data_IF_477324495725
#
_entry.id   IF_477324495725
#
_cell.length_a   1.000
_cell.length_b   1.000
_cell.length_c   1.000
_cell.angle_alpha   90.00
_cell.angle_beta   90.00
_cell.angle_gamma   90.00
#
_symmetry.space_group_name_H-M   'P 1'
#
loop_
_entity.id
_entity.type
_entity.pdbx_description
1 polymer ?
#
# COMPACT_ATOMS: atom_id res chain seq x y z
N UNK A 1 4.02 17.77 -10.69
CA UNK A 1 3.43 17.97 -12.17
C UNK A 1 4.37 18.80 -12.51
N UNK A 2 4.22 20.12 -12.74
CA UNK A 2 5.11 20.58 -13.33
C UNK A 2 7.07 20.67 -13.62
N UNK A 3 7.10 20.08 -12.74
CA UNK A 3 8.65 19.29 -13.23
C UNK A 3 8.50 18.37 -14.41
N UNK A 4 7.57 17.65 -14.02
CA UNK A 4 7.41 16.68 -14.98
C UNK A 4 6.94 17.09 -16.72
N UNK A 5 6.50 17.56 -16.31
CA UNK A 5 6.04 18.19 -18.00
C UNK A 5 7.47 19.01 -18.98
N UNK A 6 8.07 19.71 -17.79
CA UNK A 6 9.58 20.48 -18.05
C UNK A 6 10.24 19.59 -18.75
N UNK A 7 10.15 18.26 -17.95
CA UNK A 7 10.99 17.38 -18.52
C UNK A 7 10.92 16.33 -19.53
N UNK A 8 9.90 16.30 -19.47
CA UNK A 8 9.40 15.22 -20.64
C UNK A 8 8.42 15.77 -21.64
N UNK A 9 7.93 16.75 -21.33
CA UNK A 9 6.78 17.49 -22.13
C UNK A 9 7.38 18.98 -22.81
N UNK A 10 8.51 19.48 -23.47
CA UNK A 10 9.24 20.69 -23.38
C UNK A 10 8.75 21.57 -24.39
N UNK A 11 7.84 20.84 -24.98
CA UNK A 11 7.09 21.50 -26.34
C UNK A 11 5.94 21.74 -26.17
N UNK A 12 5.18 21.19 -24.64
CA UNK A 12 3.99 21.87 -24.64
C UNK A 12 3.28 23.09 -24.30
N UNK A 13 3.51 23.76 -25.50
CA UNK A 13 3.45 25.28 -25.62
C UNK A 13 1.53 25.06 -25.86
N UNK A 14 1.33 25.56 -24.24
CA UNK A 14 -0.34 26.08 -23.88
C UNK A 14 -1.48 24.77 -24.71
N UNK A 15 -1.36 24.00 -25.21
CA UNK A 15 -2.32 23.50 -25.61
C UNK A 15 -2.99 22.81 -24.39
N UNK A 16 -4.04 23.11 -23.43
CA UNK A 16 -5.26 22.66 -22.56
C UNK A 16 -4.91 21.34 -22.87
N UNK A 17 -5.38 20.90 -24.06
CA UNK A 17 -6.07 20.04 -24.40
C UNK A 17 -4.99 18.74 -24.81
N UNK A 18 -3.67 18.81 -24.69
CA UNK A 18 -3.04 18.26 -25.31
C UNK A 18 -2.47 16.92 -24.37
N UNK A 19 -3.07 15.60 -25.04
CA UNK A 19 -2.11 14.60 -24.39
C UNK A 19 -1.19 14.43 -23.86
N UNK A 20 -1.02 14.12 -22.61
CA UNK A 20 0.16 14.13 -21.46
C UNK A 20 0.76 12.51 -21.79
N UNK A 21 0.29 11.46 -22.03
CA UNK A 21 0.41 9.82 -22.41
C UNK A 21 0.32 10.00 -24.04
N UNK A 22 0.99 9.42 -24.78
CA UNK A 22 0.28 9.29 -26.11
C UNK A 22 1.40 8.24 -26.80
N UNK A 23 1.14 8.05 -28.01
CA UNK A 23 1.94 6.93 -28.72
C UNK A 23 2.14 7.97 -30.16
N UNK A 24 2.66 7.92 -31.01
CA UNK A 24 3.29 8.23 -32.31
C UNK A 24 2.66 7.30 -33.30
N UNK A 25 1.87 7.02 -33.98
CA UNK A 25 1.91 6.33 -35.32
C UNK A 25 1.28 6.79 -36.67
N UNK A 26 2.17 6.67 -37.11
CA UNK A 26 2.63 7.63 -38.74
C UNK A 26 2.54 9.39 -38.81
N UNK A 27 3.01 9.51 -37.39
CA UNK A 27 3.10 10.90 -36.89
C UNK A 27 2.00 11.77 -36.29
N UNK A 28 1.01 10.88 -36.51
CA UNK A 28 -0.26 10.91 -35.29
C UNK A 28 -0.09 10.88 -33.81
N UNK A 29 -0.57 11.67 -32.97
CA UNK A 29 -0.32 10.98 -31.75
C UNK A 29 -2.19 10.77 -31.21
N UNK A 30 -1.64 9.76 -30.62
CA UNK A 30 -2.88 8.95 -30.12
C UNK A 30 -3.09 8.85 -28.41
N UNK A 31 -3.66 9.11 -27.83
CA UNK A 31 -3.82 8.16 -26.75
C UNK A 31 -3.40 7.36 -26.54
N UNK A 32 -2.79 7.01 -25.77
CA UNK A 32 -2.02 5.47 -25.20
C UNK A 32 -3.51 4.85 -24.59
N UNK A 33 -3.30 3.69 -24.85
CA UNK A 33 -3.86 2.44 -24.18
C UNK A 33 -3.75 2.02 -22.80
N UNK A 34 -4.28 1.54 -22.13
CA UNK A 34 -3.50 0.72 -20.91
C UNK A 34 -3.69 -0.61 -20.97
N UNK A 35 -3.46 -1.03 -21.99
CA UNK A 35 -3.06 -2.36 -22.46
C UNK A 35 -1.52 -2.10 -22.88
N UNK A 36 -1.22 -0.88 -23.48
CA UNK A 36 0.10 -0.37 -23.63
C UNK A 36 0.83 -0.31 -22.45
N UNK A 37 0.48 0.21 -21.01
CA UNK A 37 1.28 0.48 -20.01
C UNK A 37 1.30 -1.26 -19.60
N UNK A 38 0.35 -2.03 -19.43
CA UNK A 38 0.16 -3.57 -19.14
C UNK A 38 1.38 -4.57 -19.83
N UNK A 39 1.92 -3.74 -20.90
CA UNK A 39 3.19 -4.30 -21.93
C UNK A 39 4.30 -4.02 -21.39
N UNK A 40 4.20 -2.49 -21.03
CA UNK A 40 5.61 -2.15 -20.90
C UNK A 40 5.72 -2.45 -19.47
N UNK A 41 4.78 -3.01 -18.21
CA UNK A 41 4.93 -3.73 -17.11
C UNK A 41 5.56 -4.72 -17.23
N UNK A 42 5.21 -5.63 -18.25
CA UNK A 42 5.76 -7.26 -18.18
C UNK A 42 6.73 -7.24 -18.79
N UNK A 43 7.64 -5.95 -20.16
CA UNK A 43 8.75 -6.18 -20.24
C UNK A 43 9.80 -5.40 -18.80
N UNK A 44 9.20 -5.17 -18.05
CA UNK A 44 10.15 -5.04 -16.55
C UNK A 44 9.70 -6.11 -16.01
N UNK A 45 8.87 -7.26 -16.24
CA UNK A 45 8.65 -8.47 -15.16
C UNK A 45 10.08 -9.48 -15.86
N UNK A 46 9.57 -9.53 -17.31
CA UNK A 46 10.64 -10.41 -18.35
C UNK A 46 11.95 -9.79 -17.67
N UNK A 47 12.44 -8.87 -17.70
CA UNK A 47 14.17 -8.18 -17.32
C UNK A 47 14.10 -8.73 -15.80
N UNK A 48 13.55 -8.75 -14.82
CA UNK A 48 13.49 -9.29 -13.36
C UNK A 48 13.44 -10.55 -13.05
N UNK A 49 12.61 -11.61 -13.81
CA UNK A 49 12.30 -13.29 -13.58
C UNK A 49 13.70 -13.81 -13.28
N UNK A 50 15.74 -13.26 -14.28
CA UNK A 50 16.60 -13.76 -14.11
C UNK A 50 17.19 -13.30 -12.66
N UNK A 51 16.51 -12.89 -12.19
CA UNK A 51 17.33 -11.79 -11.00
C UNK A 51 16.42 -11.93 -9.56
N UNK A 52 15.04 -12.45 -9.74
CA UNK A 52 13.93 -13.04 -8.61
C UNK A 52 12.76 -13.91 -9.45
N UNK A 53 12.73 -15.07 -9.05
CA UNK A 53 12.32 -15.72 -9.42
C UNK A 53 10.66 -15.37 -8.86
N UNK A 54 11.14 -15.23 -7.66
CA UNK A 54 9.74 -15.08 -6.73
C UNK A 54 8.83 -13.42 -7.62
N UNK A 55 8.57 -13.17 -8.16
CA UNK A 55 8.08 -11.73 -8.00
C UNK A 55 6.66 -11.96 -9.03
N UNK A 56 5.34 -11.51 -8.37
CA UNK A 56 4.46 -11.67 -8.97
C UNK A 56 4.08 -11.01 -10.28
N UNK A 57 3.33 -10.99 -11.11
CA UNK A 57 2.64 -10.43 -12.26
C UNK A 57 2.55 -9.58 -12.11
N UNK A 58 3.55 -8.69 -12.94
CA UNK A 58 3.33 -7.13 -12.84
C UNK A 58 2.15 -6.80 -13.65
N UNK A 59 1.13 -6.00 -13.18
CA UNK A 59 0.10 -5.03 -14.35
C UNK A 59 -0.56 -4.00 -12.89
N UNK A 60 -0.84 -2.89 -13.74
CA UNK A 60 -1.61 -1.69 -13.30
C UNK A 60 -2.24 -1.43 -12.07
N UNK A 61 -3.38 -2.45 -12.00
CA UNK A 61 -4.01 -2.87 -10.70
C UNK A 61 -3.05 -3.33 -9.48
N UNK A 62 -2.12 -4.19 -9.97
CA UNK A 62 -1.11 -4.62 -8.33
C UNK A 62 -0.54 -3.95 -7.63
N UNK A 63 0.16 -2.35 -8.60
CA UNK A 63 0.65 -1.15 -8.38
C UNK A 63 -0.15 -0.53 -7.79
N UNK A 64 -1.37 -0.15 -8.25
CA UNK A 64 -2.22 0.35 -7.47
C UNK A 64 -2.81 -0.15 -5.93
N UNK A 65 -2.97 -1.39 -5.76
CA UNK A 65 -3.37 -2.15 -4.53
C UNK A 65 -1.81 -2.22 -3.51
N UNK A 66 -0.55 -1.86 -4.26
CA UNK A 66 0.74 -2.17 -3.61
C UNK A 66 0.64 -0.43 -2.73
N UNK A 67 0.38 0.46 -3.19
CA UNK A 67 0.54 1.94 -3.28
C UNK A 67 -0.78 2.27 -2.28
N UNK A 68 -1.68 1.37 -2.05
CA UNK A 68 -2.91 1.69 -1.19
C UNK A 68 -2.23 1.36 0.23
N UNK A 69 -1.81 0.06 0.63
CA UNK A 69 -0.73 -0.98 1.07
C UNK A 69 -0.23 0.20 1.76
N UNK A 70 1.06 1.04 1.02
CA UNK A 70 2.06 1.46 1.47
C UNK A 70 1.96 2.73 2.39
N UNK A 71 0.38 3.33 1.59
CA UNK A 71 -0.05 4.26 2.60
C UNK A 71 -0.90 3.94 3.92
N UNK A 72 -1.79 3.36 3.82
CA UNK A 72 -2.40 2.18 4.98
C UNK A 72 -1.02 2.05 5.96
N UNK A 73 0.43 1.27 5.78
CA UNK A 73 0.93 1.18 6.58
C UNK A 73 1.76 2.10 7.16
N UNK A 74 1.77 3.20 6.48
CA UNK A 74 2.30 4.76 6.58
C UNK A 74 1.35 5.23 7.98
N UNK A 75 0.62 4.55 8.34
CA UNK A 75 -1.02 5.64 9.30
C UNK A 75 -1.89 6.05 8.64
N UNK A 76 -1.88 6.35 7.40
CA UNK A 76 -2.81 6.86 6.46
C UNK A 76 -3.94 6.21 6.89
N UNK A 77 -5.28 6.79 7.50
CA UNK A 77 -6.64 6.60 7.65
C UNK A 77 -7.44 5.70 6.34
N UNK A 78 -7.94 4.36 6.60
CA UNK A 78 -8.26 3.72 5.32
C UNK A 78 -9.50 4.87 4.60
N UNK A 79 -10.74 5.00 5.07
CA UNK A 79 -11.37 5.95 4.22
C UNK A 79 -10.39 7.21 3.75
N UNK A 80 -9.36 7.91 3.69
CA UNK A 80 -8.51 9.20 3.54
C UNK A 80 -7.49 8.11 1.99
N UNK A 81 -7.10 7.11 2.15
CA UNK A 81 -6.57 5.82 1.34
C UNK A 81 -7.90 5.69 0.42
N UNK A 82 -8.91 5.53 0.47
CA UNK A 82 -10.52 5.29 -0.56
C UNK A 82 -10.44 6.98 -1.04
N UNK A 83 -10.83 7.75 -0.76
CA UNK A 83 -10.94 8.74 -1.47
C UNK A 83 -9.80 8.92 -2.13
N UNK A 84 -8.19 9.19 -2.14
CA UNK A 84 -7.27 9.10 -2.73
C UNK A 84 -7.13 7.99 -4.12
N UNK A 85 -7.65 7.35 -3.91
CA UNK A 85 -7.72 6.65 -5.06
C UNK A 85 -9.07 6.41 -5.97
N UNK A 86 -10.03 7.34 -5.49
CA UNK A 86 -11.29 7.07 -5.92
C UNK A 86 -12.40 6.12 -5.54
N UNK A 87 -12.05 5.29 -4.91
CA UNK A 87 -13.27 3.90 -5.05
C UNK A 87 -14.51 4.96 -4.24
N UNK A 88 -15.53 4.53 -5.12
CA UNK A 88 -16.76 4.62 -4.54
C UNK A 88 -17.79 3.60 -3.91
N UNK A 89 -16.76 2.79 -3.27
CA UNK A 89 -17.60 1.61 -2.73
C UNK A 89 -16.28 0.95 -1.51
N UNK A 90 -16.52 2.04 -0.63
CA UNK A 90 -15.47 1.01 0.82
C UNK A 90 -15.09 -0.10 1.18
N UNK A 91 -15.81 -1.44 0.16
CA UNK A 91 -15.64 -2.70 0.54
C UNK A 91 -14.61 -3.06 -0.06
N UNK A 92 -14.05 -2.35 -0.93
CA UNK A 92 -12.52 -2.31 -2.09
C UNK A 92 -11.34 -2.08 -0.89
N UNK A 93 -11.39 -1.18 -0.27
CA UNK A 93 -10.56 -0.53 0.88
C UNK A 93 -10.58 -1.40 2.05
N UNK A 94 -12.17 -2.58 2.74
CA UNK A 94 -11.61 -3.04 3.94
C UNK A 94 -10.62 -4.43 3.32
N UNK A 95 -10.02 -4.70 2.13
CA UNK A 95 -9.58 -5.62 2.19
C UNK A 95 -8.05 -5.20 2.64
N UNK A 96 -7.79 -4.05 3.02
CA UNK A 96 -6.70 -3.46 3.15
C UNK A 96 -6.03 -3.35 5.23
N UNK A 97 -7.67 -3.63 5.46
CA UNK A 97 -7.51 -3.84 6.88
C UNK A 97 -6.84 -4.73 7.51
N UNK A 98 -6.31 -5.50 6.59
CA UNK A 98 -5.48 -6.04 8.06
C UNK A 98 -4.38 -5.81 8.18
N UNK A 99 -3.83 -6.09 10.22
CA UNK A 99 -3.00 -6.00 10.20
C UNK A 99 -1.53 -6.41 9.98
N UNK A 100 -0.72 -6.11 9.35
CA UNK A 100 0.49 -6.12 8.76
C UNK A 100 1.39 -7.00 10.06
N UNK A 101 2.13 -7.86 10.02
CA UNK A 101 3.48 -7.82 11.29
C UNK A 101 3.90 -6.93 11.64
N UNK A 102 4.30 -5.50 10.87
CA UNK A 102 4.83 -4.59 10.75
C UNK A 102 4.24 -3.75 11.85
N UNK A 103 3.04 -3.42 11.57
CA UNK A 103 1.92 -2.92 11.80
C UNK A 103 1.35 -2.93 13.54
N UNK A 104 1.92 -4.58 13.85
CA UNK A 104 1.48 -5.22 14.98
C UNK A 104 3.03 -4.46 16.03
N UNK A 105 4.31 -5.08 15.36
CA UNK A 105 5.36 -4.44 15.87
C UNK A 105 5.44 -2.98 15.98
N UNK A 106 4.99 -2.34 15.28
CA UNK A 106 5.46 -0.89 15.46
C UNK A 106 4.00 -0.70 16.31
N UNK A 107 2.61 -1.01 16.87
CA UNK A 107 2.37 -0.98 17.49
C UNK A 107 2.77 -1.32 19.26
N UNK A 108 3.32 -2.34 18.99
CA UNK A 108 3.88 -2.63 20.36
C UNK A 108 4.91 -1.61 20.79
N UNK A 109 5.68 -1.40 19.82
CA UNK A 109 7.06 -0.73 20.00
C UNK A 109 6.32 1.00 21.01
N UNK A 110 5.33 1.13 19.93
CA UNK A 110 4.85 2.64 20.39
C UNK A 110 4.20 2.52 22.18
N UNK A 111 3.25 0.87 22.55
CA UNK A 111 3.13 1.12 23.87
C UNK A 111 4.51 0.76 24.56
N UNK A 112 5.69 0.73 24.18
CA UNK A 112 6.52 0.16 25.25
C UNK A 112 7.13 1.65 25.53
N UNK A 113 6.84 2.48 24.04
CA UNK A 113 7.65 3.83 24.68
C UNK A 113 6.66 4.63 25.62
N UNK A 114 5.44 4.81 25.12
CA UNK A 114 4.26 5.03 26.09
C UNK A 114 4.06 4.14 27.37
N UNK A 115 4.74 4.94 28.42
CA UNK A 115 5.45 3.80 29.72
C UNK A 115 3.96 3.76 30.62
N UNK A 116 2.88 4.01 30.03
CA UNK A 116 1.57 4.40 31.01
C UNK A 116 0.75 2.73 30.65
N UNK A 117 1.42 1.52 31.42
CA UNK A 117 0.83 0.67 30.92
C UNK A 117 -0.49 1.00 31.85
N UNK A 118 -1.73 0.50 31.42
CA UNK A 118 -3.17 0.58 31.72
C UNK A 118 -3.90 0.17 32.34
N UNK A 119 -2.48 -0.77 33.35
CA UNK A 119 -2.40 -1.77 34.23
C UNK A 119 -1.44 -0.87 35.44
N UNK A 120 -2.30 -0.60 35.94
CA UNK A 120 -1.12 0.96 37.58
C UNK A 120 -0.80 -0.45 37.96
N UNK A 121 0.85 -0.42 38.20
CA UNK A 121 1.78 -1.52 38.95
C UNK A 121 1.44 -1.82 40.43
N UNK A 122 0.23 -1.12 40.89
CA UNK A 122 -0.61 -1.55 42.26
C UNK A 122 -1.45 -2.36 41.69
N UNK A 123 -2.19 -2.86 41.14
CA UNK A 123 -3.15 -3.75 40.62
C UNK A 123 -2.44 -5.26 40.19
N UNK A 124 -2.76 -6.07 41.61
CA UNK A 124 -1.64 -7.54 40.69
C UNK A 124 -2.93 -8.21 39.79
N UNK A 125 -2.22 -8.73 39.21
CA UNK A 125 -3.18 -10.05 37.93
C UNK A 125 -4.58 -10.51 38.91
N UNK A 126 -5.17 -10.68 38.66
CA UNK A 126 -6.46 -11.31 39.33
C UNK A 126 -6.25 -12.97 39.36
N UNK A 127 -5.71 -13.55 38.31
CA UNK A 127 -5.47 -15.02 38.87
C UNK A 127 -3.48 -14.64 38.28
N UNK A 128 -2.65 -14.21 39.30
CA UNK A 128 -1.33 -14.26 39.49
C UNK A 128 -1.20 -15.23 40.18
N UNK A 129 -1.56 -15.69 41.39
CA UNK A 129 -1.72 -16.77 41.41
C UNK A 129 -2.02 -18.04 41.89
N UNK A 130 -2.80 -18.08 40.42
CA UNK A 130 -3.68 -19.28 39.80
C UNK A 130 -2.84 -19.85 38.20
N UNK A 131 -2.23 -20.68 39.07
CA UNK A 131 -1.09 -21.10 37.77
C UNK A 131 -1.88 -22.29 37.24
N UNK A 132 -3.15 -22.62 37.59
CA UNK A 132 -4.17 -23.44 36.80
C UNK A 132 -4.61 -22.94 36.27
N UNK A 133 -4.88 -22.18 36.52
CA UNK A 133 -6.10 -21.14 35.14
C UNK A 133 -5.64 -20.28 34.24
N UNK A 134 -4.08 -19.82 34.92
CA UNK A 134 -3.01 -19.52 33.76
C UNK A 134 -2.97 -20.36 32.36
N UNK A 135 -2.29 -21.72 33.08
CA UNK A 135 -1.99 -22.50 32.37
C UNK A 135 -3.07 -22.97 30.78
N UNK A 136 -4.30 -22.60 31.73
CA UNK A 136 -6.01 -22.90 30.86
C UNK A 136 -5.56 -21.27 29.69
N UNK A 137 -5.72 -20.54 30.48
CA UNK A 137 -5.65 -19.43 29.72
C UNK A 137 -4.70 -19.19 28.58
N UNK A 138 -3.79 -19.91 28.65
CA UNK A 138 -2.48 -19.65 27.84
C UNK A 138 -2.74 -20.60 26.62
N UNK A 139 -3.80 -21.52 26.86
CA UNK A 139 -3.57 -22.79 25.91
C UNK A 139 -3.17 -24.08 26.17
N UNK A 140 -2.51 -24.04 27.01
CA UNK A 140 -1.80 -25.12 28.01
C UNK A 140 -2.83 -26.09 29.00
N UNK A 141 -2.64 -27.38 28.73
CA UNK A 141 -3.25 -28.72 29.80
C UNK A 141 -2.56 -28.85 30.82
#
# INVERSE_FOLDING_TARGET
FNEYCIIYHPNMKDELDALMFYTVRNEIKTQMSADNVQRFMKAYEEKLKPIKDDIPHLHPHLWRRTRAMHLYMAGVPLPLVSEWLGHSNEETTRIYARATDEMKRQAQRKLAENGDSVFKDDVTFKYADDDETLRRLSGLK
#
